data_IF_887982927096
#
_entry.id   IF_887982927096
#
_cell.length_a   1.000
_cell.length_b   1.000
_cell.length_c   1.000
_cell.angle_alpha   90.00
_cell.angle_beta   90.00
_cell.angle_gamma   90.00
#
_symmetry.space_group_name_H-M   'P 1'
#
loop_
_entity.id
_entity.type
_entity.pdbx_description
1 polymer ?
#
# COMPACT_ATOMS: atom_id res chain seq x y z
N UNK A 1 4.68 -30.74 -12.47
CA UNK A 1 4.00 -29.58 -13.41
C UNK A 1 4.08 -28.29 -12.67
N UNK A 2 2.81 -28.21 -11.46
CA UNK A 2 2.60 -27.45 -10.64
C UNK A 2 3.50 -26.52 -9.22
N UNK A 3 4.68 -27.87 -9.19
CA UNK A 3 5.25 -27.42 -7.63
C UNK A 3 6.75 -26.21 -8.61
N UNK A 4 7.04 -26.60 -9.68
CA UNK A 4 7.92 -25.89 -10.38
C UNK A 4 7.23 -24.23 -10.03
N UNK A 5 5.67 -23.93 -10.36
CA UNK A 5 5.59 -22.98 -10.77
C UNK A 5 4.86 -22.19 -9.01
N UNK A 6 4.95 -23.06 -8.75
CA UNK A 6 4.80 -22.08 -7.01
C UNK A 6 5.88 -21.94 -6.11
N UNK A 7 7.17 -22.81 -6.94
CA UNK A 7 8.25 -21.97 -5.98
C UNK A 7 8.85 -20.76 -6.88
N UNK A 8 8.47 -20.58 -7.86
CA UNK A 8 9.17 -19.24 -8.36
C UNK A 8 7.95 -18.33 -8.22
N UNK A 9 6.84 -18.74 -7.96
CA UNK A 9 6.14 -17.50 -7.58
C UNK A 9 6.55 -16.82 -6.23
N UNK A 10 6.62 -17.67 -5.56
CA UNK A 10 7.21 -17.76 -3.93
C UNK A 10 8.31 -16.44 -3.91
N UNK A 11 9.26 -16.98 -5.03
CA UNK A 11 10.55 -16.93 -5.05
C UNK A 11 10.71 -14.99 -5.41
N UNK A 12 9.25 -15.10 -6.00
CA UNK A 12 8.77 -13.66 -7.26
C UNK A 12 8.51 -12.58 -5.71
N UNK A 13 7.73 -13.20 -5.13
CA UNK A 13 6.31 -12.74 -4.04
C UNK A 13 6.54 -12.84 -2.70
N UNK A 14 7.94 -13.00 -2.26
CA UNK A 14 8.22 -13.67 -0.89
C UNK A 14 8.21 -12.19 0.46
N UNK A 15 8.13 -11.34 -0.27
CA UNK A 15 7.97 -10.20 0.83
C UNK A 15 6.53 -9.85 0.99
N UNK A 16 5.30 -10.39 0.10
CA UNK A 16 4.31 -10.24 0.56
C UNK A 16 3.83 -11.33 1.35
N UNK A 17 4.66 -12.58 1.81
CA UNK A 17 4.19 -13.58 2.41
C UNK A 17 4.61 -13.30 3.95
N UNK A 18 6.11 -12.67 4.00
CA UNK A 18 6.73 -12.05 4.84
C UNK A 18 5.58 -10.89 5.75
N UNK A 19 4.92 -10.16 4.98
CA UNK A 19 4.54 -8.85 5.36
C UNK A 19 3.55 -9.20 6.57
N UNK A 20 2.58 -10.36 6.73
CA UNK A 20 1.87 -10.39 7.46
C UNK A 20 2.35 -10.78 9.30
N UNK A 21 3.62 -11.70 9.03
CA UNK A 21 3.94 -12.27 9.46
C UNK A 21 4.78 -11.38 10.98
N UNK A 22 5.57 -10.38 9.85
CA UNK A 22 6.03 -8.67 10.43
C UNK A 22 4.75 -8.36 11.11
N UNK A 23 4.08 -7.80 10.60
CA UNK A 23 2.71 -7.68 11.17
C UNK A 23 1.64 -7.78 12.50
N UNK A 24 2.15 -9.39 12.39
CA UNK A 24 1.26 -10.19 13.82
C UNK A 24 2.98 -9.92 15.02
N UNK A 25 4.17 -9.86 14.33
CA UNK A 25 5.04 -9.41 15.23
C UNK A 25 5.01 -7.96 15.97
N UNK A 26 5.06 -6.64 14.80
CA UNK A 26 4.86 -5.50 15.59
C UNK A 26 3.60 -6.02 16.46
N UNK A 27 2.31 -5.87 16.49
CA UNK A 27 1.22 -6.23 17.06
C UNK A 27 1.23 -7.11 18.62
N UNK A 28 2.25 -8.04 18.13
CA UNK A 28 2.56 -8.72 19.44
C UNK A 28 3.82 -7.98 20.01
N UNK A 29 4.76 -7.47 19.99
CA UNK A 29 5.48 -6.30 20.44
C UNK A 29 4.59 -5.06 21.45
N UNK A 30 3.33 -4.60 20.62
CA UNK A 30 2.68 -3.94 20.90
C UNK A 30 1.88 -4.46 22.67
N UNK A 31 1.64 -5.50 22.31
CA UNK A 31 0.84 -6.06 23.63
C UNK A 31 1.73 -6.71 24.85
N UNK A 32 3.15 -6.98 24.20
CA UNK A 32 4.14 -7.92 25.46
C UNK A 32 5.20 -6.67 25.90
N UNK A 33 5.63 -5.53 25.03
CA UNK A 33 6.16 -4.55 25.87
C UNK A 33 5.87 -4.22 26.47
N UNK A 34 6.56 -3.48 27.90
CA UNK A 34 6.80 -2.58 28.83
C UNK A 34 6.70 -1.24 28.44
N UNK A 35 6.13 -0.46 28.23
CA UNK A 35 5.56 0.74 27.49
C UNK A 35 5.96 1.75 28.83
N UNK A 36 5.86 1.40 29.84
CA UNK A 36 6.04 2.17 30.90
C UNK A 36 7.51 2.57 31.35
N UNK A 37 8.19 1.29 30.96
CA UNK A 37 9.49 1.31 31.24
C UNK A 37 10.72 1.30 30.16
N UNK A 38 10.52 1.15 29.02
CA UNK A 38 11.08 1.77 28.16
C UNK A 38 10.44 2.18 26.98
N UNK A 39 9.35 3.32 26.84
CA UNK A 39 9.21 3.53 25.95
C UNK A 39 9.53 4.48 24.72
N UNK A 40 11.36 4.82 24.99
CA UNK A 40 11.57 5.32 23.68
C UNK A 40 12.09 4.07 22.95
N UNK A 41 12.20 2.99 23.82
CA UNK A 41 13.23 2.19 22.74
C UNK A 41 11.98 1.01 21.91
N UNK A 42 10.90 1.33 22.37
CA UNK A 42 9.63 0.09 21.67
C UNK A 42 9.19 1.39 20.39
N UNK A 43 9.23 2.92 20.67
CA UNK A 43 9.03 3.58 19.45
C UNK A 43 9.87 3.31 18.55
N UNK A 44 11.12 3.13 18.72
CA UNK A 44 12.62 3.03 17.78
C UNK A 44 12.02 1.93 17.29
N UNK A 45 12.10 0.85 17.88
CA UNK A 45 12.30 -0.52 17.23
C UNK A 45 10.66 -0.29 15.95
N UNK A 46 9.33 0.00 16.37
CA UNK A 46 8.18 0.20 15.34
C UNK A 46 8.78 0.97 14.43
N UNK A 47 9.56 1.97 14.52
CA UNK A 47 9.70 2.97 13.49
C UNK A 47 10.82 2.47 12.59
N UNK A 48 11.48 1.39 13.42
CA UNK A 48 12.96 0.97 12.30
C UNK A 48 11.98 0.03 11.36
N UNK A 49 11.02 -0.78 11.82
CA UNK A 49 10.77 -2.27 11.44
C UNK A 49 9.68 -1.75 10.42
N UNK A 50 8.83 0.12 10.91
CA UNK A 50 8.04 -0.25 9.49
C UNK A 50 8.31 1.08 8.60
N UNK A 51 9.39 2.01 8.49
CA UNK A 51 10.27 2.67 8.25
C UNK A 51 11.10 2.48 7.32
N UNK A 52 11.81 2.17 7.94
CA UNK A 52 12.99 0.91 7.73
C UNK A 52 13.58 -0.02 6.98
N UNK A 53 12.93 -1.10 8.05
CA UNK A 53 13.33 -2.26 7.41
C UNK A 53 12.07 -3.02 6.69
N UNK A 54 11.47 -2.64 6.44
CA UNK A 54 10.33 -3.50 5.50
C UNK A 54 9.55 -2.68 4.05
N UNK A 55 10.36 -1.58 4.16
CA UNK A 55 11.03 -0.78 2.90
C UNK A 55 11.89 -0.69 2.10
N UNK A 56 12.96 -1.28 3.21
CA UNK A 56 14.27 -2.08 2.70
C UNK A 56 14.07 -3.60 1.79
N UNK A 57 13.29 -4.45 2.88
CA UNK A 57 13.01 -5.51 2.39
C UNK A 57 12.13 -5.48 0.46
N UNK A 58 11.36 -4.90 0.67
CA UNK A 58 10.78 -4.03 -0.77
C UNK A 58 11.37 -3.91 -1.39
N UNK A 59 12.48 -3.37 -1.52
CA UNK A 59 13.10 -2.48 -2.31
C UNK A 59 14.55 -3.86 -2.78
N UNK A 60 14.67 -4.71 -1.69
CA UNK A 60 15.66 -6.00 -2.03
C UNK A 60 14.83 -6.84 -2.78
N UNK A 61 13.68 -7.05 -2.64
CA UNK A 61 12.51 -8.15 -3.24
C UNK A 61 12.77 -7.52 -4.74
N UNK A 62 12.19 -6.45 -4.99
CA UNK A 62 12.06 -5.96 -6.90
C UNK A 62 13.33 -5.42 -7.02
N UNK A 63 14.51 -5.68 -6.54
CA UNK A 63 15.75 -4.94 -7.06
C UNK A 63 16.45 -5.40 -7.98
N UNK A 64 16.29 -4.82 -9.44
CA UNK A 64 16.04 -5.24 -11.16
C UNK A 64 15.13 -6.02 -11.39
N UNK A 65 14.22 -6.19 -10.79
CA UNK A 65 12.74 -6.68 -11.26
C UNK A 65 11.87 -5.67 -11.98
N UNK A 66 11.99 -4.13 -11.33
CA UNK A 66 11.04 -3.06 -11.63
C UNK A 66 12.38 -1.74 -11.96
N UNK A 67 10.99 -1.04 -12.57
CA UNK A 67 12.01 0.24 -12.64
C UNK A 67 12.62 1.13 -11.21
N UNK A 68 13.46 1.53 -11.20
CA UNK A 68 13.80 1.98 -10.31
C UNK A 68 12.59 3.49 -9.38
N UNK A 69 12.17 3.72 -10.63
CA UNK A 69 11.51 4.71 -10.21
C UNK A 69 9.97 4.22 -9.52
N UNK A 70 9.36 3.10 -10.08
CA UNK A 70 8.59 2.87 -9.66
C UNK A 70 8.72 2.16 -8.13
N UNK A 71 9.73 1.29 -8.18
CA UNK A 71 10.53 1.42 -6.69
C UNK A 71 10.07 2.16 -5.16
N UNK A 72 10.87 3.23 -5.97
CA UNK A 72 11.25 4.26 -5.54
C UNK A 72 9.71 5.02 -4.40
N UNK A 73 8.86 4.89 -5.89
CA UNK A 73 7.23 5.46 -5.43
C UNK A 73 6.47 4.59 -4.07
N UNK A 74 7.08 3.12 -4.58
CA UNK A 74 6.35 2.56 -3.52
C UNK A 74 6.95 2.17 -2.25
N UNK A 75 8.17 2.16 -2.11
CA UNK A 75 9.36 2.23 -0.84
C UNK A 75 8.77 3.68 -0.07
N UNK A 76 8.56 4.80 -0.57
CA UNK A 76 8.19 6.09 0.10
C UNK A 76 6.63 5.79 0.32
N UNK A 77 5.56 5.24 -0.46
CA UNK A 77 4.50 4.56 0.46
C UNK A 77 4.84 4.04 1.12
N UNK A 78 5.09 2.72 1.40
CA UNK A 78 5.71 1.65 2.26
C UNK A 78 5.96 2.81 3.42
N UNK A 79 6.96 3.43 3.42
CA UNK A 79 7.61 4.25 4.35
C UNK A 79 6.07 5.46 5.07
N UNK A 80 5.33 5.99 4.36
CA UNK A 80 4.36 6.51 4.80
C UNK A 80 3.21 6.21 5.69
N UNK A 81 2.96 4.66 5.07
CA UNK A 81 2.12 3.27 6.07
C UNK A 81 2.91 3.36 6.76
N UNK A 82 4.19 2.81 7.20
CA UNK A 82 4.51 2.83 8.28
C UNK A 82 4.66 3.61 9.38
N UNK A 83 4.72 4.85 8.75
CA UNK A 83 4.36 5.75 10.28
C UNK A 83 3.57 5.78 10.81
N UNK A 84 2.26 5.58 9.53
CA UNK A 84 0.90 5.50 10.35
C UNK A 84 0.76 3.98 11.07
N UNK A 85 1.19 3.03 10.58
CA UNK A 85 1.28 1.75 11.67
C UNK A 85 2.11 1.78 12.75
N UNK A 86 2.80 2.73 12.61
CA UNK A 86 3.87 2.94 13.67
C UNK A 86 2.86 3.84 15.38
N UNK A 87 2.67 4.83 14.57
CA UNK A 87 1.15 5.85 15.56
C UNK A 87 0.10 4.85 15.98
N UNK A 88 0.06 3.44 15.64
CA UNK A 88 -1.05 2.98 15.93
C UNK A 88 -0.98 1.86 16.91
N UNK A 89 0.57 1.38 16.81
CA UNK A 89 1.08 0.59 17.92
C UNK A 89 2.13 1.13 18.72
N UNK A 90 2.14 2.13 18.54
CA UNK A 90 3.09 3.05 20.20
C UNK A 90 1.39 3.45 20.96
N UNK A 91 1.17 3.40 21.81
CA UNK A 91 0.18 4.16 22.95
C UNK A 91 1.09 5.47 22.69
N UNK A 92 -0.29 6.30 23.11
CA UNK A 92 -0.23 7.66 23.66
C UNK A 92 0.74 8.00 24.46
N UNK A 93 1.22 7.67 25.77
CA UNK A 93 2.07 8.87 26.53
C UNK A 93 3.58 8.03 26.08
N UNK A 94 3.82 7.19 25.56
CA UNK A 94 4.76 6.72 25.14
C UNK A 94 5.25 7.14 23.44
N UNK A 95 4.61 8.33 22.89
CA UNK A 95 5.10 8.83 21.24
C UNK A 95 5.69 10.04 22.03
N UNK A 96 7.19 10.06 21.87
CA UNK A 96 7.84 11.13 22.09
C UNK A 96 8.27 11.28 21.05
N UNK A 97 8.77 10.79 19.50
CA UNK A 97 9.34 11.33 18.79
C UNK A 97 8.10 11.42 17.48
N UNK A 98 7.56 10.37 17.78
CA UNK A 98 6.05 10.30 16.43
C UNK A 98 5.59 12.04 16.71
N UNK A 99 5.11 12.35 18.18
CA UNK A 99 4.21 13.24 18.28
C UNK A 99 5.26 14.70 17.85
N UNK A 100 6.57 15.05 17.25
CA UNK A 100 7.20 15.76 16.91
C UNK A 100 7.16 15.38 15.37
N UNK A 101 6.81 14.20 14.97
CA UNK A 101 7.11 13.82 13.09
C UNK A 101 5.60 13.94 12.90
N UNK A 102 4.16 14.56 14.25
CA UNK A 102 3.15 14.28 13.80
C UNK A 102 2.73 15.25 12.66
N UNK A 103 3.45 16.07 11.80
CA UNK A 103 3.40 16.51 10.98
C UNK A 103 3.73 16.02 9.61
N UNK A 104 4.54 15.17 9.90
CA UNK A 104 5.04 13.84 8.82
C UNK A 104 4.52 13.34 8.62
N UNK A 105 3.50 12.76 9.23
CA UNK A 105 2.38 11.68 9.52
C UNK A 105 1.13 12.52 8.56
N UNK A 106 0.77 13.69 9.11
CA UNK A 106 0.01 14.17 8.04
C UNK A 106 0.39 14.35 6.62
N UNK A 107 1.47 14.58 6.25
CA UNK A 107 2.19 14.54 4.89
C UNK A 107 1.94 13.36 3.82
N UNK A 108 2.31 12.10 5.02
CA UNK A 108 2.57 10.80 5.00
C UNK A 108 0.73 10.50 4.49
N UNK A 109 -0.24 10.79 5.43
CA UNK A 109 -1.31 10.24 5.29
C UNK A 109 -2.13 10.69 3.56
N UNK A 110 -1.63 12.18 3.93
CA UNK A 110 -1.94 13.21 2.51
C UNK A 110 -1.68 12.71 1.19
N UNK A 111 -0.28 12.41 1.34
CA UNK A 111 0.25 11.92 0.20
C UNK A 111 -0.12 10.33 -0.22
N UNK A 112 -0.46 9.09 0.64
CA UNK A 112 -1.04 8.05 0.63
C UNK A 112 -2.13 7.97 -0.04
N UNK A 113 -2.99 9.32 0.16
CA UNK A 113 -4.49 9.72 0.06
C UNK A 113 -4.38 10.24 -1.80
N UNK A 114 -3.14 10.78 -1.56
CA UNK A 114 -3.57 11.27 -3.16
C UNK A 114 -2.57 10.57 -4.26
N UNK A 115 -1.66 9.18 -3.95
CA UNK A 115 -1.48 8.31 -4.49
C UNK A 115 -2.81 7.56 -4.97
N UNK A 116 -3.51 7.02 -3.62
CA UNK A 116 -4.64 6.25 -4.04
C UNK A 116 -6.16 6.88 -4.53
N UNK A 117 -5.90 8.17 -4.72
CA UNK A 117 -7.03 8.89 -5.80
C UNK A 117 -6.40 8.78 -7.08
N UNK A 118 -4.77 9.29 -7.30
CA UNK A 118 -4.74 8.92 -8.42
C UNK A 118 -4.31 7.83 -8.92
N UNK A 119 -4.31 6.69 -8.74
CA UNK A 119 -4.28 5.32 -8.91
C UNK A 119 -6.35 5.46 -9.25
N UNK A 120 -7.06 5.65 -8.49
CA UNK A 120 -8.63 5.83 -9.03
C UNK A 120 -8.63 6.55 -10.03
N UNK A 121 -8.27 7.30 -10.33
CA UNK A 121 -8.30 8.32 -11.42
C UNK A 121 -8.23 8.14 -12.67
N UNK A 122 -6.77 7.62 -12.37
CA UNK A 122 -6.41 6.58 -13.80
C UNK A 122 -7.29 5.40 -14.21
N UNK A 123 -7.82 4.39 -13.35
CA UNK A 123 -9.07 3.58 -13.47
C UNK A 123 -9.87 3.95 -14.17
N UNK A 124 -10.72 5.01 -13.47
CA UNK A 124 -12.00 5.70 -13.96
C UNK A 124 -11.48 6.33 -15.56
N UNK A 125 -10.62 6.95 -15.88
CA UNK A 125 -9.54 7.65 -17.01
C UNK A 125 -9.89 6.30 -18.15
N UNK A 126 -9.17 5.23 -17.72
CA UNK A 126 -9.16 4.14 -18.50
C UNK A 126 -10.54 3.31 -18.60
N UNK A 127 -11.44 3.43 -17.79
CA UNK A 127 -13.00 2.92 -18.26
C UNK A 127 -14.07 3.55 -18.65
N UNK A 128 -13.89 5.13 -18.78
CA UNK A 128 -14.49 6.09 -19.24
C UNK A 128 -13.56 6.76 -21.03
N UNK A 129 -12.57 5.66 -20.87
CA UNK A 129 -12.49 5.85 -21.97
C UNK A 129 -13.15 5.42 -23.65
N UNK A 130 -13.13 5.90 -24.70
CA UNK A 130 -13.53 5.56 -26.16
C UNK A 130 -12.99 4.30 -26.75
N UNK A 131 -11.87 3.52 -26.16
CA UNK A 131 -11.43 2.07 -26.48
C UNK A 131 -11.42 1.73 -25.10
N UNK A 132 -11.78 2.22 -24.06
CA UNK A 132 -12.30 0.93 -22.94
C UNK A 132 -11.92 -0.28 -22.66
N UNK A 133 -11.03 -1.10 -22.25
CA UNK A 133 -10.95 -2.63 -22.49
C UNK A 133 -10.63 -3.19 -20.92
N UNK A 134 -11.74 -4.47 -20.90
CA UNK A 134 -11.47 -4.84 -19.30
C UNK A 134 -9.68 -5.28 -19.31
N UNK A 135 -9.19 -5.80 -20.57
CA UNK A 135 -8.04 -6.21 -20.07
C UNK A 135 -6.91 -5.08 -19.76
N UNK A 136 -6.73 -4.11 -20.29
CA UNK A 136 -6.29 -2.96 -19.91
C UNK A 136 -6.75 -2.54 -18.05
N UNK A 137 -8.18 -2.63 -17.58
CA UNK A 137 -7.94 -2.61 -16.64
C UNK A 137 -7.50 -3.73 -15.42
N UNK A 138 -7.54 -5.04 -15.81
CA UNK A 138 -6.84 -6.20 -15.47
C UNK A 138 -5.41 -5.86 -14.82
N UNK A 139 -4.70 -5.52 -16.46
CA UNK A 139 -3.22 -4.98 -16.40
C UNK A 139 -2.81 -4.17 -15.53
N UNK A 140 -3.86 -3.24 -14.60
CA UNK A 140 -3.39 -2.63 -13.71
C UNK A 140 -3.63 -3.17 -12.24
N UNK A 141 -4.03 -4.55 -12.45
CA UNK A 141 -3.75 -5.32 -10.70
C UNK A 141 -5.54 -5.45 -10.52
N UNK A 142 -6.74 -4.76 -11.63
CA UNK A 142 -7.66 -4.88 -11.27
C UNK A 142 -8.33 -6.65 -11.06
N UNK A 143 -9.26 -7.19 -10.23
CA UNK A 143 -9.65 -8.51 -10.62
C UNK A 143 -10.54 -8.75 -11.63
N UNK A 144 -10.71 -9.37 -12.65
CA UNK A 144 -11.64 -9.55 -13.64
C UNK A 144 -12.95 -9.11 -13.76
N UNK A 145 -13.58 -9.75 -12.75
CA UNK A 145 -15.29 -9.30 -12.39
C UNK A 145 -15.21 -7.60 -11.96
N UNK A 146 -14.16 -6.96 -11.29
CA UNK A 146 -14.36 -5.85 -10.44
C UNK A 146 -14.03 -4.90 -12.44
N UNK A 147 -13.07 -5.13 -12.72
CA UNK A 147 -12.98 -4.57 -14.08
C UNK A 147 -14.14 -4.53 -15.29
N UNK A 148 -14.83 -5.85 -15.03
CA UNK A 148 -15.84 -5.72 -15.41
C UNK A 148 -17.43 -5.03 -15.56
N UNK A 149 -17.43 -4.93 -14.32
CA UNK A 149 -18.57 -4.40 -13.53
C UNK A 149 -17.95 -2.32 -13.39
N UNK A 150 -16.61 -2.10 -13.52
CA UNK A 150 -16.39 -0.48 -14.20
C UNK A 150 -16.40 -0.12 -15.35
N UNK A 151 -16.76 -1.38 -16.20
CA UNK A 151 -16.88 -1.22 -17.32
C UNK A 151 -18.61 -0.91 -17.90
N UNK A 152 -18.87 -1.79 -16.84
CA UNK A 152 -20.64 -1.83 -17.04
C UNK A 152 -20.92 -0.60 -16.47
N UNK A 153 -20.97 -0.24 -15.36
CA UNK A 153 -21.13 1.16 -14.95
C UNK A 153 -21.09 2.34 -15.92
N UNK A 154 -19.44 2.39 -16.34
CA UNK A 154 -19.05 3.54 -17.40
C UNK A 154 -19.68 3.24 -18.51
N UNK A 155 -20.99 2.09 -19.00
CA UNK A 155 -21.42 2.13 -20.40
C UNK A 155 -22.88 2.81 -19.77
N UNK A 156 -23.52 2.24 -18.99
CA UNK A 156 -24.52 2.51 -17.81
C UNK A 156 -24.48 4.12 -17.86
N UNK A 157 -23.59 4.56 -17.15
CA UNK A 157 -23.39 6.40 -17.10
C UNK A 157 -23.68 7.04 -18.76
N UNK A 158 -22.64 6.24 -19.28
CA UNK A 158 -22.67 7.28 -20.72
C UNK A 158 -23.65 7.19 -21.84
N UNK A 159 -25.02 5.85 -21.87
CA UNK A 159 -25.78 5.87 -21.64
C UNK A 159 -26.87 6.98 -21.49
N UNK A 160 -27.04 6.78 -20.05
CA UNK A 160 -27.70 7.78 -19.43
C UNK A 160 -27.62 9.40 -19.82
N UNK A 161 -26.16 9.86 -20.00
CA UNK A 161 -25.83 11.11 -20.17
C UNK A 161 -26.41 11.46 -21.88
N UNK A 162 -25.63 10.49 -22.04
CA UNK A 162 -26.47 10.75 -24.34
C UNK A 162 -28.39 10.85 -23.99
N UNK A 163 -28.66 10.40 -22.67
CA UNK A 163 -30.70 10.59 -23.04
C UNK A 163 -31.10 11.84 -22.10
N UNK A 164 -29.86 12.63 -21.90
CA UNK A 164 -30.14 14.10 -21.45
C UNK A 164 -30.36 14.70 -22.32
N UNK A 165 -30.91 15.80 -23.05
CA UNK A 165 -30.89 17.07 -24.01
C UNK A 165 -30.59 17.73 -22.99
N UNK A 166 -29.80 19.05 -23.34
CA UNK A 166 -28.86 19.95 -22.50
C UNK A 166 -30.18 20.68 -21.51
#
# INVERSE_FOLDING_TARGET
>A
MARLQMTTLIRQHWFYLLLPLWFAASVNLHFVHDWARQPRFGEAAALFDWCLFVPALYALCYRGRRPAKAVAVRVVALVCTGVWVAGRTVPDPAELVLRELGWLRGIGVAGLLLLELGAMIAMLRIAFSKKADAQALVDTGLPPLVARLMLAEARFWRWLFRRRPP
#
